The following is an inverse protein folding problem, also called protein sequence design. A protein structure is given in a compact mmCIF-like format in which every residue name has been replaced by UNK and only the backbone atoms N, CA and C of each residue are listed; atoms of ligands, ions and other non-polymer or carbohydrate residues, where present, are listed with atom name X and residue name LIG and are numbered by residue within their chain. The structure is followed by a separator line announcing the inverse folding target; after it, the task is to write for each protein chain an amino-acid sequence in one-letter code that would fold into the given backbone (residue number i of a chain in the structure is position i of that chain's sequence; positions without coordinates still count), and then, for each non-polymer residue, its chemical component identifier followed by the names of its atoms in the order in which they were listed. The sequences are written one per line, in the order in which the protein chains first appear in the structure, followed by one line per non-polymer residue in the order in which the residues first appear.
data_IF_300801664257
#
_entry.id   IF_300801664257
#
_cell.length_a   1.000
_cell.length_b   1.000
_cell.length_c   1.000
_cell.angle_alpha   90.00
_cell.angle_beta   90.00
_cell.angle_gamma   90.00
#
_symmetry.space_group_name_H-M   'P 1'
#
loop_
_entity.id
_entity.type
_entity.pdbx_description
1 polymer ?
#
# COMPACT_ATOMS: atom_id res chain seq x y z
N UNK A 1 -3.19 -20.64 -10.50
CA UNK A 1 -4.14 -20.76 -9.14
C UNK A 1 -3.90 -19.55 -8.25
N UNK A 2 -4.60 -18.81 -7.87
CA UNK A 2 -4.55 -17.81 -6.41
C UNK A 2 -3.20 -16.77 -7.33
N UNK A 3 -4.37 -15.89 -7.74
CA UNK A 3 -4.31 -14.16 -8.02
C UNK A 3 -3.49 -14.07 -5.95
N UNK A 4 -1.94 -14.09 -6.24
CA UNK A 4 -1.88 -13.81 -4.37
C UNK A 4 -1.59 -12.32 -4.92
N UNK A 5 -2.75 -11.75 -5.10
CA UNK A 5 -2.89 -10.25 -4.38
C UNK A 5 -1.98 -9.98 -2.66
N UNK A 6 -0.76 -10.04 -3.40
CA UNK A 6 0.14 -9.58 -1.68
C UNK A 6 -0.66 -8.54 -0.66
N UNK A 7 -1.50 -8.76 -0.33
CA UNK A 7 -2.03 -7.59 0.57
C UNK A 7 -1.03 -6.87 1.17
N UNK A 8 -0.48 -5.43 0.83
CA UNK A 8 0.42 -4.90 1.40
C UNK A 8 -0.05 -3.84 2.33
N UNK A 9 -0.91 -3.85 2.71
CA UNK A 9 -1.02 -3.71 3.90
C UNK A 9 -3.15 -3.21 4.38
N UNK A 10 -3.16 -1.85 5.49
CA UNK A 10 -3.87 -1.00 5.34
C UNK A 10 -4.67 0.09 5.08
N UNK A 11 -4.93 0.94 5.00
CA UNK A 11 -5.08 2.05 4.80
C UNK A 11 -5.08 2.88 6.29
N UNK A 12 -4.41 4.22 6.59
CA UNK A 12 -4.38 4.08 7.77
C UNK A 12 -5.45 5.00 8.19
N UNK A 13 -6.04 5.69 7.29
CA UNK A 13 -7.39 6.54 7.31
C UNK A 13 -8.69 6.19 7.81
N UNK A 14 -9.05 5.11 6.41
CA UNK A 14 -10.22 4.42 6.51
C UNK A 14 -10.14 3.03 6.78
N UNK A 15 -9.04 2.49 7.13
CA UNK A 15 -9.04 0.73 7.49
C UNK A 15 -8.81 0.01 6.37
N UNK A 16 -8.90 0.58 5.00
CA UNK A 16 -9.60 -0.76 4.33
C UNK A 16 -8.42 -1.06 3.31
N UNK A 17 -8.33 -2.44 3.63
CA UNK A 17 -7.28 -3.28 2.67
C UNK A 17 -6.16 -2.74 1.15
N UNK A 18 -5.33 -2.43 1.42
CA UNK A 18 -4.31 -2.01 0.08
C UNK A 18 -3.44 -3.24 -0.27
N UNK A 19 -3.59 -3.96 -1.73
CA UNK A 19 -3.34 -4.96 -2.19
C UNK A 19 -2.07 -4.33 -3.49
N UNK A 20 -1.33 -5.40 -3.74
CA UNK A 20 -0.07 -4.86 -4.76
C UNK A 20 -0.63 -3.96 -6.14
N UNK A 21 -1.70 -4.28 -6.48
CA UNK A 21 -2.19 -3.51 -7.40
C UNK A 21 -2.72 -2.15 -7.43
N UNK A 22 -2.96 -1.39 -6.35
CA UNK A 22 -2.81 0.09 -5.82
C UNK A 22 -1.43 0.73 -5.57
N UNK A 23 -0.55 -0.47 -5.51
CA UNK A 23 0.94 0.22 -4.84
C UNK A 23 1.52 1.03 -6.35
N UNK A 24 2.17 1.98 -6.13
CA UNK A 24 2.43 3.19 -6.96
C UNK A 24 4.05 3.09 -7.28
N UNK A 25 4.72 3.05 -6.12
CA UNK A 25 5.94 3.42 -6.15
C UNK A 25 6.43 2.61 -5.05
N UNK A 26 7.22 2.07 -4.77
CA UNK A 26 8.15 1.30 -3.91
C UNK A 26 9.89 1.25 -4.24
N UNK A 27 10.73 2.11 -2.81
CA UNK A 27 11.32 2.51 -3.17
C UNK A 27 12.59 2.43 -1.69
N UNK A 28 13.27 1.88 -1.49
CA UNK A 28 14.51 1.38 -0.42
C UNK A 28 15.15 2.83 -0.34
N UNK A 29 15.40 3.25 1.26
CA UNK A 29 16.10 3.87 1.99
C UNK A 29 17.07 3.91 2.93
N UNK A 30 17.67 4.82 3.31
CA UNK A 30 18.47 4.08 4.32
C UNK A 30 17.97 4.56 5.66
N UNK A 31 16.76 4.38 6.07
CA UNK A 31 15.79 4.58 7.16
C UNK A 31 14.87 3.25 6.94
N UNK A 32 14.49 2.92 6.20
CA UNK A 32 14.11 1.72 5.44
C UNK A 32 13.56 1.37 3.83
N UNK A 33 12.60 0.27 4.14
CA UNK A 33 11.36 0.48 2.83
C UNK A 33 10.05 1.04 2.85
N UNK A 34 10.49 2.34 2.16
CA UNK A 34 9.30 3.45 1.20
C UNK A 34 8.18 3.13 0.67
N UNK A 35 7.05 2.96 0.79
CA UNK A 35 5.69 2.53 -0.01
C UNK A 35 4.89 3.44 -0.09
N UNK A 36 4.41 4.04 -0.91
CA UNK A 36 3.28 4.53 -1.31
C UNK A 36 2.01 3.56 -2.29
N UNK A 37 0.96 4.08 -1.70
CA UNK A 37 -0.31 2.82 -2.39
C UNK A 37 -1.24 3.67 -2.55
N UNK A 38 -2.05 4.34 -3.28
CA UNK A 38 -3.56 4.74 -3.28
C UNK A 38 -4.75 4.18 -2.87
N UNK A 39 -5.42 4.46 -2.07
CA UNK A 39 -6.58 4.04 -1.16
C UNK A 39 -7.30 4.08 -2.13
N UNK A 40 -8.25 2.76 -2.50
CA UNK A 40 -9.31 2.75 -3.40
C UNK A 40 -10.43 3.30 -2.77
N UNK A 41 -10.64 3.52 -1.24
CA UNK A 41 -12.24 4.26 -0.91
C UNK A 41 -11.79 5.80 -0.29
N UNK A 42 -10.55 5.92 -0.29
CA UNK A 42 -9.94 7.17 0.69
C UNK A 42 -9.64 8.29 -0.71
N UNK A 43 -9.34 7.40 -2.09
CA UNK A 43 -8.68 8.41 -3.40
C UNK A 43 -7.44 8.96 -2.58
N UNK A 44 -6.68 8.50 -1.83
CA UNK A 44 -5.64 9.26 -1.45
C UNK A 44 -4.40 8.62 -1.51
N UNK A 45 -3.02 9.37 -1.57
CA UNK A 45 -1.91 8.28 -1.60
C UNK A 45 -1.31 8.43 0.23
N UNK A 46 -1.33 6.95 0.43
CA UNK A 46 -1.32 6.57 1.53
C UNK A 46 -0.09 5.57 1.71
N UNK A 47 0.44 5.18 2.98
CA UNK A 47 1.91 4.61 3.36
C UNK A 47 1.34 3.58 3.88
N UNK A 48 1.11 1.54 3.04
CA UNK A 48 0.21 1.33 3.97
C UNK A 48 1.38 -0.06 4.87
N UNK A 49 2.34 0.80 5.01
CA UNK A 49 3.31 -0.19 5.82
C UNK A 49 4.25 0.94 7.03
N UNK A 50 3.74 1.79 7.40
CA UNK A 50 3.52 2.85 8.59
C UNK A 50 2.97 2.95 9.88
#
# INVERSE_FOLDING_TARGET
MATESSRLGMCPNCGNSITSGYLLIEYDTEDGSERFAECPSCEDIVHPAH
#
